data_IF_722114548615
#
_entry.id   IF_722114548615
#
_cell.length_a   1.000
_cell.length_b   1.000
_cell.length_c   1.000
_cell.angle_alpha   90.00
_cell.angle_beta   90.00
_cell.angle_gamma   90.00
#
_symmetry.space_group_name_H-M   'P 1'
#
loop_
_entity.id
_entity.type
_entity.pdbx_description
1 polymer ?
#
# COMPACT_ATOMS: atom_id res chain seq x y z
N UNK A 1 7.95 14.24 -21.99
CA UNK A 1 6.70 13.21 -21.21
C UNK A 1 5.98 14.12 -20.47
N UNK A 2 4.71 14.43 -20.98
CA UNK A 2 3.55 15.17 -20.41
C UNK A 2 3.55 14.57 -18.74
N UNK A 3 3.72 15.55 -17.60
CA UNK A 3 3.02 14.49 -16.38
C UNK A 3 1.31 14.31 -16.72
N UNK A 4 1.15 12.60 -15.78
CA UNK A 4 -0.09 12.82 -16.38
C UNK A 4 -1.47 13.67 -15.33
N UNK A 5 -2.13 14.22 -15.32
CA UNK A 5 -3.28 14.68 -14.68
C UNK A 5 -3.19 14.57 -12.96
N UNK A 6 -3.10 15.07 -11.98
CA UNK A 6 -3.48 14.97 -11.03
C UNK A 6 -4.96 14.37 -10.34
N UNK A 7 -5.46 13.39 -9.71
CA UNK A 7 -6.48 13.14 -9.54
C UNK A 7 -7.37 14.41 -9.28
N UNK A 8 -8.43 15.00 -9.62
CA UNK A 8 -9.34 15.83 -9.09
C UNK A 8 -9.95 15.20 -7.52
N UNK A 9 -9.86 13.72 -6.97
CA UNK A 9 -10.53 13.29 -6.35
C UNK A 9 -9.84 12.09 -5.56
N UNK A 10 -10.04 11.06 -4.86
CA UNK A 10 -9.75 10.14 -4.35
C UNK A 10 -10.27 8.70 -5.07
N UNK A 11 -9.20 7.99 -5.77
CA UNK A 11 -9.69 6.82 -6.99
C UNK A 11 -9.04 5.95 -6.22
N UNK A 12 -10.16 4.85 -6.02
CA UNK A 12 -9.63 3.18 -5.47
C UNK A 12 -9.75 2.50 -6.70
N UNK A 13 -8.67 1.92 -6.70
CA UNK A 13 -8.48 0.71 -7.52
C UNK A 13 -8.78 -0.89 -6.87
N UNK A 14 -9.44 -1.69 -7.22
CA UNK A 14 -9.29 -3.19 -6.97
C UNK A 14 -8.81 -4.06 -8.19
N UNK A 15 -8.48 -5.43 -7.55
CA UNK A 15 -8.14 -6.45 -8.93
C UNK A 15 -9.87 -7.29 -9.17
N UNK A 16 -9.74 -7.54 -10.28
CA UNK A 16 -8.80 -7.62 -11.43
C UNK A 16 -8.59 -6.44 -12.51
N UNK A 17 -9.74 -5.07 -12.15
CA UNK A 17 -9.07 -4.06 -12.80
C UNK A 17 -7.85 -3.19 -12.69
N UNK A 18 -7.16 -3.15 -13.52
CA UNK A 18 -6.20 -2.26 -14.06
C UNK A 18 -6.10 -0.70 -13.77
N UNK A 19 -5.40 0.22 -13.30
CA UNK A 19 -5.51 1.30 -13.67
C UNK A 19 -4.06 2.24 -13.68
N UNK A 20 -3.65 2.72 -14.48
CA UNK A 20 -2.47 3.48 -14.16
C UNK A 20 -2.84 4.30 -13.45
N UNK A 21 -1.31 4.63 -12.19
CA UNK A 21 -1.57 5.85 -11.09
C UNK A 21 -1.61 6.94 -11.84
N UNK A 22 -2.66 7.58 -11.73
CA UNK A 22 -3.09 9.06 -11.78
C UNK A 22 -2.58 10.10 -10.91
N UNK A 23 -1.72 10.62 -10.60
CA UNK A 23 -1.20 11.54 -9.92
C UNK A 23 -0.24 10.92 -8.56
N UNK A 24 -0.66 10.98 -7.57
CA UNK A 24 0.13 10.59 -6.25
C UNK A 24 -0.53 9.52 -5.95
N UNK A 25 0.15 8.29 -5.30
CA UNK A 25 -0.61 7.00 -4.84
C UNK A 25 -0.29 6.02 -4.09
N UNK A 26 -0.96 5.56 -3.31
CA UNK A 26 -1.06 4.42 -2.44
C UNK A 26 -0.76 2.49 -2.49
N UNK A 27 -0.48 1.60 -2.19
CA UNK A 27 -0.63 0.91 -1.85
C UNK A 27 -1.00 0.06 -0.53
N UNK A 28 -2.34 -1.13 -0.37
CA UNK A 28 -2.73 -1.20 0.84
C UNK A 28 -2.37 -2.51 1.23
N UNK A 29 -0.78 -3.02 1.45
CA UNK A 29 -0.61 -4.18 1.98
C UNK A 29 -0.96 -4.98 3.40
N UNK A 30 -1.12 -6.47 3.78
CA UNK A 30 -0.78 -6.27 5.00
C UNK A 30 -2.08 -7.31 4.93
N UNK A 31 -2.39 -7.27 6.07
CA UNK A 31 -3.44 -8.20 6.87
C UNK A 31 -4.71 -8.78 5.73
N UNK A 32 -5.23 -9.45 4.95
CA UNK A 32 -6.65 -9.74 4.37
C UNK A 32 -7.28 -11.11 4.47
N UNK A 33 -6.47 -11.73 6.11
CA UNK A 33 -7.14 -12.81 6.42
C UNK A 33 -8.32 -13.30 5.98
N UNK A 34 -9.28 -14.20 5.54
CA UNK A 34 -10.41 -13.90 5.61
C UNK A 34 -11.03 -14.33 7.06
N UNK A 35 -11.38 -13.72 7.38
CA UNK A 35 -12.03 -13.91 9.08
C UNK A 35 -11.68 -14.13 9.99
N UNK A 36 -10.46 -13.37 9.79
CA UNK A 36 -9.51 -13.33 11.03
C UNK A 36 -9.63 -11.52 11.36
N UNK A 37 -8.99 -11.16 10.16
CA UNK A 37 -8.73 -9.83 9.66
C UNK A 37 -9.65 -8.80 9.68
N UNK A 38 -9.58 -7.90 10.42
CA UNK A 38 -10.72 -6.59 9.90
C UNK A 38 -10.49 -6.37 8.70
N UNK A 39 -11.30 -5.55 8.25
CA UNK A 39 -11.81 -4.46 7.18
C UNK A 39 -11.01 -3.01 6.97
N UNK A 40 -9.52 -2.65 7.28
CA UNK A 40 -9.16 -1.94 7.60
C UNK A 40 -8.92 -1.12 6.75
N UNK A 41 -8.63 -1.85 5.11
CA UNK A 41 -8.93 -1.15 4.34
C UNK A 41 -9.76 -0.32 3.88
N UNK A 42 -11.05 -0.44 4.20
CA UNK A 42 -11.62 0.27 4.24
C UNK A 42 -11.58 1.22 5.40
N UNK A 43 -11.17 1.32 6.62
CA UNK A 43 -11.41 2.42 7.08
C UNK A 43 -10.04 3.37 6.98
N UNK A 44 -8.98 2.77 6.08
CA UNK A 44 -7.63 3.93 5.82
C UNK A 44 -8.40 4.78 4.59
N UNK A 45 -8.78 3.79 3.88
CA UNK A 45 -9.80 4.23 2.55
C UNK A 45 -10.43 5.55 3.20
N UNK A 46 -11.59 5.23 3.94
CA UNK A 46 -12.42 6.30 3.96
C UNK A 46 -11.28 7.47 4.94
N UNK A 47 -10.50 7.29 5.33
CA UNK A 47 -9.52 8.29 5.60
C UNK A 47 -8.77 9.12 5.17
N UNK A 48 -8.63 8.89 3.79
CA UNK A 48 -7.66 8.82 3.03
C UNK A 48 -8.43 9.63 1.24
N UNK A 49 -9.80 9.97 1.75
CA UNK A 49 -11.26 10.10 0.72
C UNK A 49 -11.24 11.20 0.49
N UNK A 50 -10.70 12.29 1.38
CA UNK A 50 -10.23 13.90 0.61
C UNK A 50 -9.09 14.15 -0.04
N UNK A 51 -8.23 13.45 -0.48
CA UNK A 51 -6.83 13.13 -0.71
C UNK A 51 -7.27 13.41 -2.30
N UNK A 52 -6.71 14.09 -3.01
CA UNK A 52 -6.41 13.81 -4.77
C UNK A 52 -5.31 12.36 -4.89
N UNK A 53 -5.55 10.98 -4.14
CA UNK A 53 -4.44 10.03 -4.85
C UNK A 53 -5.39 8.92 -5.35
N UNK A 54 -4.81 8.23 -5.73
CA UNK A 54 -5.00 6.57 -6.22
C UNK A 54 -4.32 5.64 -4.93
N UNK A 55 -5.64 4.96 -4.77
CA UNK A 55 -5.82 3.97 -3.35
C UNK A 55 -6.11 2.65 -4.38
N UNK A 56 -4.69 2.00 -4.24
CA UNK A 56 -4.51 0.39 -4.88
C UNK A 56 -5.32 -0.74 -3.45
N UNK A 57 -5.97 -1.12 -3.45
CA UNK A 57 -6.46 -2.15 -2.62
C UNK A 57 -6.56 -3.64 -2.97
N UNK A 58 -5.36 -4.65 -2.77
CA UNK A 58 -5.31 -5.89 -3.32
C UNK A 58 -6.70 -6.50 -2.52
N UNK A 59 -7.30 -6.22 -1.67
CA UNK A 59 -8.30 -6.88 -1.15
C UNK A 59 -10.18 -7.22 -2.50
N UNK A 60 -9.63 -8.27 -2.63
CA UNK A 60 -10.97 -8.75 -3.65
C UNK A 60 -12.16 -8.78 -3.02
N UNK A 61 -13.07 -8.22 -3.71
CA UNK A 61 -14.75 -8.36 -3.11
C UNK A 61 -15.55 -9.90 -3.77
N UNK A 62 -14.77 -10.73 -4.64
CA UNK A 62 -15.11 -11.63 -5.21
C UNK A 62 -13.90 -12.92 -4.88
N UNK A 63 -13.68 -12.95 -3.94
CA UNK A 63 -12.42 -13.78 -3.85
C UNK A 63 -12.92 -15.51 -3.40
N UNK A 64 -12.61 -16.54 -4.18
CA UNK A 64 -13.02 -17.90 -3.85
C UNK A 64 -11.69 -18.45 -3.69
N UNK A 65 -12.16 -19.24 -2.35
CA UNK A 65 -11.19 -20.02 -1.61
C UNK A 65 -10.72 -21.50 -2.44
N UNK A 66 -11.24 -21.59 -3.20
CA UNK A 66 -11.48 -22.56 -4.25
C UNK A 66 -9.89 -22.91 -5.19
N UNK A 67 -9.26 -21.25 -5.37
CA UNK A 67 -8.77 -21.30 -6.07
C UNK A 67 -7.62 -21.65 -5.62
N UNK A 68 -6.99 -22.84 -6.29
CA UNK A 68 -5.57 -23.40 -5.64
C UNK A 68 -4.38 -22.04 -6.21
N UNK A 69 -3.56 -21.85 -5.06
CA UNK A 69 -2.75 -21.25 -4.56
C UNK A 69 -1.17 -21.53 -5.74
N UNK A 70 -1.24 -21.47 -7.12
CA UNK A 70 -0.40 -22.17 -7.54
C UNK A 70 0.17 -21.12 -9.29
N UNK A 71 1.13 -21.07 -9.74
CA UNK A 71 1.27 -20.25 -10.90
C UNK A 71 0.37 -20.56 -11.97
N UNK A 72 0.17 -21.94 -12.15
CA UNK A 72 -0.33 -22.41 -12.89
C UNK A 72 -2.48 -22.11 -13.15
N UNK A 73 -3.07 -22.00 -11.90
CA UNK A 73 -4.10 -21.48 -11.79
C UNK A 73 -4.07 -19.36 -12.35
N UNK A 74 -4.76 -19.01 -13.78
CA UNK A 74 -4.84 -18.08 -14.10
C UNK A 74 -5.03 -16.82 -13.27
N UNK A 75 -6.53 -17.50 -12.18
CA UNK A 75 -7.20 -16.16 -11.40
C UNK A 75 -5.98 -16.04 -10.35
N UNK A 76 -5.41 -17.15 -9.89
CA UNK A 76 -4.23 -16.88 -8.64
C UNK A 76 -3.46 -15.99 -9.50
N UNK A 77 -2.54 -16.39 -10.30
CA UNK A 77 -1.45 -15.51 -11.17
C UNK A 77 -2.10 -14.23 -11.07
N UNK A 78 -2.90 -14.44 -11.84
CA UNK A 78 -3.71 -12.40 -12.03
C UNK A 78 -3.38 -11.80 -10.85
N UNK A 79 -3.90 -12.22 -9.77
CA UNK A 79 -4.05 -11.04 -8.21
C UNK A 79 -2.68 -11.13 -7.88
N UNK A 80 -1.73 -12.43 -8.09
CA UNK A 80 -0.18 -12.10 -6.86
C UNK A 80 0.65 -10.63 -8.28
N UNK A 81 0.11 -11.13 -9.99
CA UNK A 81 1.18 -10.17 -10.39
C UNK A 81 0.40 -9.04 -10.27
N UNK A 82 -0.90 -8.35 -10.45
CA UNK A 82 -1.52 -7.67 -10.00
C UNK A 82 -1.15 -6.53 -8.98
N UNK A 83 -1.08 -7.24 -7.77
CA UNK A 83 -0.31 -6.94 -6.58
C UNK A 83 1.50 -6.65 -6.54
N UNK A 84 1.82 -7.50 -7.26
CA UNK A 84 3.41 -6.68 -7.51
C UNK A 84 3.56 -5.75 -8.21
N UNK A 85 2.72 -5.53 -9.59
CA UNK A 85 3.22 -4.48 -10.68
C UNK A 85 2.66 -3.07 -9.62
N UNK A 86 1.68 -3.06 -8.79
CA UNK A 86 1.67 -1.90 -8.21
C UNK A 86 2.10 -1.63 -6.80
N UNK A 87 2.76 -2.77 -6.37
CA UNK A 87 3.60 -2.81 -5.20
C UNK A 87 4.94 -2.38 -6.08
N UNK A 88 5.22 -2.32 -7.29
CA UNK A 88 6.80 -1.52 -7.60
C UNK A 88 6.34 -0.08 -8.56
N UNK A 89 5.27 0.18 -8.63
CA UNK A 89 4.81 1.94 -9.04
C UNK A 89 4.43 2.66 -8.02
N UNK A 90 4.00 2.40 -7.06
CA UNK A 90 3.18 3.14 -6.16
C UNK A 90 4.01 4.19 -5.21
N UNK A 91 3.68 5.14 -4.52
CA UNK A 91 4.68 6.51 -4.04
C UNK A 91 5.11 5.86 -2.87
N UNK A 92 3.77 5.06 -1.93
CA UNK A 92 3.31 5.07 -0.61
C UNK A 92 3.10 3.59 -0.66
N UNK A 93 3.85 2.88 0.10
CA UNK A 93 3.03 1.24 0.42
C UNK A 93 3.35 1.10 2.11
N UNK A 94 1.78 0.93 2.41
CA UNK A 94 1.25 0.34 3.72
C UNK A 94 1.65 -0.84 4.13
N UNK A 95 2.26 -1.60 5.12
CA UNK A 95 2.10 -2.74 5.35
C UNK A 95 1.73 -2.71 6.75
N UNK A 96 -0.15 -3.58 7.05
CA UNK A 96 -0.92 -3.35 8.24
C UNK A 96 -0.73 -4.85 8.74
N UNK A 97 0.17 -5.31 9.81
CA UNK A 97 0.39 -6.74 9.98
C UNK A 97 -0.57 -6.35 11.26
N UNK A 98 -1.88 -7.29 11.31
CA UNK A 98 -3.05 -6.94 12.67
C UNK A 98 -2.59 -8.03 13.36
N UNK A 99 -2.77 -7.95 14.96
CA UNK A 99 -2.61 -9.01 16.12
C UNK A 99 -3.55 -10.81 15.43
N UNK A 100 -3.14 -11.71 15.70
CA UNK A 100 -3.79 -13.28 15.37
C UNK A 100 -3.39 -13.42 13.99
N UNK A 101 -3.39 -12.60 13.15
CA UNK A 101 -2.61 -12.66 11.97
C UNK A 101 -1.49 -13.51 11.61
N UNK A 102 -1.06 -14.19 10.42
CA UNK A 102 0.29 -14.84 10.31
C UNK A 102 0.81 -13.50 8.77
N UNK A 103 -0.26 -12.99 7.67
CA UNK A 103 0.34 -12.23 7.13
C UNK A 103 1.74 -12.66 6.25
N UNK A 104 2.05 -14.05 5.84
CA UNK A 104 2.99 -14.58 4.89
C UNK A 104 3.58 -13.81 4.21
N UNK A 105 2.96 -13.33 3.21
CA UNK A 105 2.99 -12.33 1.64
C UNK A 105 3.61 -11.24 2.46
N UNK A 106 2.78 -10.65 3.03
CA UNK A 106 3.05 -9.53 3.13
C UNK A 106 4.92 -8.75 4.04
N UNK A 107 4.76 -9.97 4.76
CA UNK A 107 6.51 -10.36 5.23
C UNK A 107 7.71 -10.52 4.55
N UNK A 108 7.21 -11.27 2.86
CA UNK A 108 7.99 -10.95 1.80
C UNK A 108 7.94 -9.80 1.30
N UNK A 109 6.57 -8.95 1.18
CA UNK A 109 6.83 -7.62 0.90
C UNK A 109 7.32 -6.95 1.48
N UNK A 110 7.42 -6.83 2.71
CA UNK A 110 8.12 -6.08 3.61
C UNK A 110 9.82 -6.07 3.44
N UNK A 111 10.52 -7.60 3.09
CA UNK A 111 11.49 -7.96 2.66
C UNK A 111 12.22 -6.90 1.43
N UNK A 112 11.34 -7.51 0.23
CA UNK A 112 11.43 -7.02 -1.04
C UNK A 112 11.42 -5.56 -0.97
N UNK A 113 10.69 -4.62 -0.44
CA UNK A 113 10.15 -3.22 -0.39
C UNK A 113 11.58 -2.59 0.26
N UNK A 114 11.73 -3.35 1.34
CA UNK A 114 12.95 -2.60 2.31
C UNK A 114 13.24 -1.32 2.46
N UNK A 115 13.84 -1.56 1.17
CA UNK A 115 15.36 -0.45 1.21
C UNK A 115 15.00 0.65 0.07
N UNK A 116 13.57 0.71 -0.47
CA UNK A 116 12.68 1.46 -1.43
C UNK A 116 12.33 2.66 -0.78
N UNK A 117 12.44 3.06 0.43
CA UNK A 117 12.19 4.36 0.85
C UNK A 117 10.42 4.63 0.92
N UNK A 118 9.69 3.89 0.56
CA UNK A 118 8.16 3.66 0.33
C UNK A 118 7.39 3.31 1.14
N UNK A 119 8.07 2.66 2.04
CA UNK A 119 7.29 1.71 3.27
C UNK A 119 6.98 2.33 4.49
N UNK A 120 5.66 2.06 5.21
CA UNK A 120 4.90 3.05 6.37
C UNK A 120 4.36 1.31 7.07
N UNK A 121 4.89 1.14 8.12
CA UNK A 121 4.51 -0.43 8.69
C UNK A 121 3.81 -0.38 9.71
N UNK A 122 2.47 -0.44 9.95
CA UNK A 122 1.70 -1.22 11.40
C UNK A 122 1.99 -2.09 11.92
N UNK A 123 2.34 -2.66 13.41
CA UNK A 123 2.03 -3.76 13.23
C UNK A 123 2.22 -3.37 15.10
N UNK A 124 0.88 -3.52 15.27
CA UNK A 124 0.28 -3.88 16.93
C UNK A 124 1.18 -4.87 17.73
N UNK A 125 0.77 -4.84 19.10
CA UNK A 125 0.92 -6.11 20.11
C UNK A 125 0.35 -6.93 19.92
N UNK A 126 0.68 -8.13 19.16
CA UNK A 126 0.52 -9.86 19.33
C UNK A 126 0.37 -10.27 17.50
N UNK A 127 1.27 -9.10 16.67
CA UNK A 127 1.38 -10.06 15.77
C UNK A 127 2.47 -10.62 16.01
N UNK A 128 2.24 -12.28 15.35
CA UNK A 128 3.06 -13.53 16.27
C UNK A 128 5.07 -13.29 15.56
N UNK A 129 5.20 -12.23 14.45
CA UNK A 129 6.60 -12.00 14.27
C UNK A 129 6.73 -10.68 14.08
N UNK A 130 6.54 -10.06 15.53
CA UNK A 130 6.33 -8.54 15.54
C UNK A 130 8.03 -8.33 15.78
N UNK A 131 8.69 -8.83 16.65
CA UNK A 131 10.32 -9.09 16.90
C UNK A 131 10.78 -8.76 16.01
N UNK A 132 10.18 -9.48 14.65
CA UNK A 132 11.21 -9.90 13.15
C UNK A 132 11.09 -7.97 12.39
N UNK A 133 9.66 -7.66 12.36
CA UNK A 133 9.17 -6.67 11.70
C UNK A 133 10.38 -5.61 12.20
N UNK A 134 9.91 -5.30 13.51
CA UNK A 134 10.92 -4.36 14.55
C UNK A 134 12.38 -4.35 13.96
N UNK A 135 12.89 -5.40 13.96
CA UNK A 135 14.55 -5.28 13.86
C UNK A 135 14.62 -4.71 12.04
N UNK A 136 13.53 -5.32 10.88
CA UNK A 136 14.08 -4.77 9.54
C UNK A 136 13.35 -3.37 9.17
N UNK A 137 12.44 -2.99 10.17
CA UNK A 137 12.40 -1.65 10.40
C UNK A 137 13.07 -0.59 10.96
N UNK A 138 13.55 -1.10 12.13
CA UNK A 138 14.84 -0.30 12.65
C UNK A 138 16.02 -0.03 11.71
N UNK A 139 16.33 -1.28 11.24
CA UNK A 139 17.55 -1.74 10.01
C UNK A 139 17.43 -0.86 8.92
N UNK A 140 16.21 -0.86 8.11
CA UNK A 140 16.08 0.26 7.28
C UNK A 140 15.46 1.52 7.55
N UNK A 141 15.48 1.79 8.56
CA UNK A 141 15.14 3.09 8.79
C UNK A 141 13.45 3.31 8.30
N UNK A 142 12.90 2.38 8.21
CA UNK A 142 10.99 2.35 7.99
C UNK A 142 10.72 2.82 9.04
N UNK A 143 9.41 3.95 8.66
CA UNK A 143 8.33 4.06 10.18
C UNK A 143 7.51 2.64 10.48
N UNK A 144 7.60 2.88 11.59
CA UNK A 144 6.91 1.37 12.41
C UNK A 144 6.18 2.30 13.30
N UNK A 145 4.66 1.90 13.28
CA UNK A 145 3.80 2.12 13.93
C UNK A 145 2.62 1.04 15.06
N UNK A 146 2.18 1.69 16.05
CA UNK A 146 1.13 0.50 16.29
C UNK A 146 0.16 0.66 16.45
N UNK A 147 -0.72 1.66 15.77
CA UNK A 147 -2.32 1.81 15.63
C UNK A 147 -2.40 2.59 14.18
N UNK A 148 -4.26 2.26 13.85
CA UNK A 148 -4.48 2.68 12.78
C UNK A 148 -4.24 4.32 12.42
N UNK A 149 -4.40 4.74 13.56
CA UNK A 149 -4.38 6.27 13.61
C UNK A 149 -3.10 6.53 13.14
N UNK A 150 -2.41 6.40 14.49
CA UNK A 150 -0.45 7.05 13.42
C UNK A 150 -0.56 6.55 12.47
N UNK A 151 -0.89 5.24 11.74
CA UNK A 151 -0.84 4.66 10.25
C UNK A 151 -1.02 5.43 9.45
N UNK A 152 -2.69 6.08 9.55
CA UNK A 152 -3.32 7.16 8.78
C UNK A 152 -2.30 8.58 8.46
N UNK A 153 -2.34 8.84 9.58
CA UNK A 153 -1.75 10.12 10.06
C UNK A 153 -0.04 10.28 8.83
N UNK A 154 0.84 9.33 9.16
CA UNK A 154 2.13 8.58 8.60
C UNK A 154 2.04 8.57 7.50
N UNK A 155 0.96 7.95 6.61
CA UNK A 155 0.64 8.20 5.21
C UNK A 155 0.05 8.92 4.98
N UNK A 156 -0.72 9.74 5.61
CA UNK A 156 -1.01 11.15 4.65
C UNK A 156 -0.25 12.01 4.97
N UNK A 157 0.60 12.37 5.78
CA UNK A 157 1.62 13.17 5.63
C UNK A 157 3.20 12.83 4.44
N UNK A 158 3.53 11.58 4.10
CA UNK A 158 3.63 11.29 3.10
C UNK A 158 2.97 11.20 1.55
N UNK A 159 2.33 11.43 1.71
CA UNK A 159 1.35 11.26 0.29
C UNK A 159 1.15 13.07 0.17
N UNK A 160 1.06 13.80 1.02
CA UNK A 160 0.87 15.65 1.02
C UNK A 160 2.47 15.87 0.87
N UNK A 161 3.53 15.14 1.59
CA UNK A 161 5.07 15.56 1.00
C UNK A 161 5.14 15.12 -0.58
N UNK A 162 4.43 14.23 -1.15
CA UNK A 162 4.72 13.36 -1.96
C UNK A 162 4.35 14.62 -3.44
N UNK A 163 2.98 14.91 -3.39
CA UNK A 163 2.08 16.00 -4.47
C UNK A 163 2.46 17.31 -4.05
N UNK A 164 3.42 17.59 -2.55
CA UNK A 164 4.04 18.94 -2.85
C UNK A 164 5.46 18.76 -3.62
N UNK A 165 6.15 17.74 -3.69
CA UNK A 165 7.29 17.57 -4.17
C UNK A 165 7.18 17.61 -6.03
N UNK A 166 5.65 16.84 -6.30
CA UNK A 166 5.90 16.85 -7.41
C UNK A 166 4.84 18.16 -8.30
N UNK A 167 4.22 18.83 -7.09
CA UNK A 167 3.59 20.23 -7.23
C UNK A 167 4.78 21.39 -7.90
N UNK A 168 5.81 21.12 -6.88
CA UNK A 168 7.40 22.17 -6.79
C UNK A 168 7.84 21.53 -8.17
N UNK A 169 8.24 20.07 -8.79
CA UNK A 169 8.99 19.86 -9.78
C UNK A 169 8.06 19.99 -11.11
N UNK A 170 6.94 19.76 -11.32
CA UNK A 170 6.31 20.65 -12.09
C UNK A 170 6.39 22.05 -12.43
N UNK A 171 6.20 22.89 -11.46
CA UNK A 171 6.71 25.05 -11.98
C UNK A 171 7.83 24.48 -12.48
N UNK A 172 8.88 23.75 -11.61
CA UNK A 172 9.90 24.22 -12.23
C UNK A 172 10.50 23.83 -13.80
N UNK A 173 9.98 22.64 -14.10
CA UNK A 173 9.83 22.41 -15.78
C UNK A 173 9.18 23.11 -16.58
N UNK A 174 8.26 23.76 -15.99
CA UNK A 174 7.20 24.73 -16.96
C UNK A 174 8.73 25.99 -16.95
N UNK A 175 9.04 26.87 -15.54
CA UNK A 175 9.68 28.09 -15.66
C UNK A 175 11.04 27.65 -16.63
N UNK A 176 11.43 26.78 -16.97
CA UNK A 176 12.89 26.80 -17.35
C UNK A 176 14.02 27.05 -16.68
N UNK A 177 14.13 26.77 -15.64
CA UNK A 177 15.35 27.09 -15.01
C UNK A 177 15.40 25.97 -14.26
#
# INVERSE_FOLDING_TARGET
>A
MSIPPSPTKCVICKPPKRLESIGTSVFLAGSIEMGTATDWQRDITSALSDLPVTIFNPRRDNWDKSWKQDISNPQFKEQVVWEMDHLDEVDVIILNFEPGTKSPISLLELGIYANSGRLVVCCPEGFWKRGNVQVVCDRYGIPLVETMEELTEQVRKRLEETMKKRRFESIWRIEGR
#
